data_IF_651590497844
#
_entry.id   IF_651590497844
#
_cell.length_a   1.000
_cell.length_b   1.000
_cell.length_c   1.000
_cell.angle_alpha   90.00
_cell.angle_beta   90.00
_cell.angle_gamma   90.00
#
_symmetry.space_group_name_H-M   'P 1'
#
loop_
_entity.id
_entity.type
_entity.pdbx_description
1 polymer ?
#
# COMPACT_ATOMS: atom_id res chain seq x y z
N UNK A 1 -5.18 15.47 12.75
CA UNK A 1 -5.28 15.53 11.05
C UNK A 1 -3.48 14.92 10.86
N UNK A 2 -3.45 14.47 9.79
CA UNK A 2 -1.82 13.78 9.31
C UNK A 2 -0.97 12.74 10.26
N UNK A 3 -1.89 12.29 11.25
CA UNK A 3 -0.94 11.50 12.47
C UNK A 3 -0.43 10.12 11.48
N UNK A 4 0.65 9.31 11.80
CA UNK A 4 0.63 8.16 11.24
C UNK A 4 0.05 6.83 11.29
N UNK A 5 -0.61 6.38 12.69
CA UNK A 5 -1.57 6.05 13.30
C UNK A 5 -2.86 5.90 12.38
N UNK A 6 -3.16 6.77 11.74
CA UNK A 6 -4.21 7.27 10.87
C UNK A 6 -4.42 5.94 9.44
N UNK A 7 -3.22 5.74 9.28
CA UNK A 7 -2.71 4.72 8.23
C UNK A 7 -3.22 3.07 8.52
N UNK A 8 -3.11 2.95 10.13
CA UNK A 8 -3.47 1.82 10.78
C UNK A 8 -4.76 1.61 10.94
N UNK A 9 -5.22 2.91 11.88
CA UNK A 9 -6.50 3.14 11.73
C UNK A 9 -7.63 3.11 10.67
N UNK A 10 -7.15 3.27 9.89
CA UNK A 10 -7.99 3.35 8.05
C UNK A 10 -8.06 1.85 7.51
N UNK A 11 -6.57 1.05 7.76
CA UNK A 11 -6.84 0.12 7.60
C UNK A 11 -7.55 -1.38 8.56
N UNK A 12 -8.02 -0.36 10.05
CA UNK A 12 -8.67 -1.49 11.01
C UNK A 12 -10.30 -0.74 10.48
N UNK A 13 -10.46 -0.03 10.52
CA UNK A 13 -11.69 0.52 9.48
C UNK A 13 -12.53 -0.07 8.63
N UNK A 14 -11.70 -0.47 7.32
CA UNK A 14 -12.22 -0.89 5.97
C UNK A 14 -12.00 -2.27 6.37
N UNK A 15 -11.27 -2.90 7.25
CA UNK A 15 -11.17 -4.43 7.56
C UNK A 15 -12.34 -4.70 8.43
N UNK A 16 -12.99 -4.58 8.96
CA UNK A 16 -13.78 -4.10 9.66
C UNK A 16 -15.28 -4.03 9.44
N UNK A 17 -15.66 -3.36 8.42
CA UNK A 17 -16.28 -3.20 7.68
C UNK A 17 -16.21 -4.38 6.48
N UNK A 18 -15.53 -4.66 6.10
CA UNK A 18 -15.56 -5.50 5.20
C UNK A 18 -15.54 -7.38 5.78
N UNK A 19 -15.76 -7.35 6.82
CA UNK A 19 -15.80 -8.71 7.75
C UNK A 19 -17.22 -8.73 8.22
N UNK A 20 -17.58 -7.62 8.29
CA UNK A 20 -18.92 -7.39 8.61
C UNK A 20 -19.17 -7.36 10.36
N UNK A 21 -17.81 -7.49 10.89
CA UNK A 21 -18.31 -7.57 12.77
C UNK A 21 -16.39 -6.99 13.10
N UNK A 22 -16.52 -6.50 14.29
CA UNK A 22 -15.27 -6.06 14.98
C UNK A 22 -13.72 -7.24 14.91
N UNK A 23 -12.45 -6.11 14.25
CA UNK A 23 -11.42 -7.09 14.37
C UNK A 23 -11.03 -7.16 15.58
N UNK A 24 -11.15 -6.86 16.75
CA UNK A 24 -10.81 -6.99 18.13
C UNK A 24 -9.60 -6.11 18.67
N UNK A 25 -9.10 -6.24 19.47
CA UNK A 25 -8.11 -5.32 20.02
C UNK A 25 -6.91 -5.94 20.20
N UNK A 26 -5.88 -5.17 19.46
CA UNK A 26 -4.25 -5.86 19.60
C UNK A 26 -3.81 -4.18 20.27
N UNK A 27 -2.38 -4.86 21.33
CA UNK A 27 -0.97 -3.91 20.89
C UNK A 27 -0.12 -4.36 20.28
N UNK A 28 0.66 -3.47 19.65
CA UNK A 28 1.68 -3.86 18.67
C UNK A 28 2.23 -2.76 18.47
N UNK A 29 3.84 -2.91 17.87
CA UNK A 29 4.97 -1.95 18.15
C UNK A 29 5.13 -1.61 16.08
N UNK A 30 5.54 -0.90 15.97
CA UNK A 30 5.56 0.01 14.78
C UNK A 30 7.52 -0.23 14.51
N UNK A 31 8.25 -0.94 14.16
CA UNK A 31 9.59 -0.33 13.73
C UNK A 31 9.96 -0.51 11.96
N UNK A 32 10.47 0.73 11.86
CA UNK A 32 11.21 0.83 10.33
C UNK A 32 12.49 1.24 9.80
N UNK A 33 13.12 1.25 11.13
CA UNK A 33 14.24 1.99 10.79
C UNK A 33 15.93 0.79 10.06
N UNK A 34 16.43 1.55 9.47
CA UNK A 34 17.17 0.54 8.67
C UNK A 34 18.28 0.04 9.63
N UNK A 35 18.91 -1.60 9.37
CA UNK A 35 18.81 -1.86 8.05
C UNK A 35 17.48 -2.23 7.63
N UNK A 36 16.41 -2.42 8.10
CA UNK A 36 14.93 -2.81 8.25
C UNK A 36 13.87 -1.69 7.84
N UNK A 37 13.37 -2.22 7.20
CA UNK A 37 12.14 -1.00 6.60
C UNK A 37 12.27 -0.14 5.58
N UNK A 38 10.96 0.64 5.23
CA UNK A 38 11.26 1.39 4.18
C UNK A 38 11.59 2.98 4.92
N UNK A 39 12.40 3.72 4.21
CA UNK A 39 12.58 4.92 4.51
C UNK A 39 11.33 6.00 4.81
N UNK A 40 10.94 6.72 5.33
CA UNK A 40 10.20 7.54 5.60
C UNK A 40 10.09 8.54 4.41
N UNK A 41 9.31 9.04 3.56
CA UNK A 41 9.16 9.95 2.70
C UNK A 41 9.89 10.57 2.16
N UNK A 42 10.73 9.12 1.67
CA UNK A 42 11.60 8.72 0.43
C UNK A 42 11.26 8.01 -0.90
N UNK A 43 10.25 8.37 -1.02
CA UNK A 43 8.98 8.03 -2.01
C UNK A 43 9.08 6.59 -2.41
N UNK A 44 9.55 5.72 -1.48
CA UNK A 44 9.41 4.41 -1.18
C UNK A 44 8.16 4.00 -0.58
N UNK A 45 7.12 4.52 -0.67
CA UNK A 45 5.60 3.99 -0.39
C UNK A 45 5.77 3.57 0.91
N UNK A 46 5.87 4.55 1.87
CA UNK A 46 6.63 3.79 3.66
C UNK A 46 5.23 3.90 4.03
N UNK A 47 4.21 5.28 3.74
CA UNK A 47 2.52 4.97 3.55
C UNK A 47 2.34 3.83 3.84
N UNK A 48 2.08 3.11 2.24
CA UNK A 48 2.00 1.86 1.99
C UNK A 48 1.96 0.83 2.59
N UNK A 49 3.31 0.58 2.64
CA UNK A 49 4.14 -0.23 3.74
C UNK A 49 3.29 -0.25 5.08
N UNK A 50 3.05 0.77 5.87
CA UNK A 50 2.44 0.31 6.94
C UNK A 50 0.82 0.55 6.91
N UNK A 51 0.31 0.63 5.97
CA UNK A 51 -1.21 0.30 5.63
C UNK A 51 -1.05 -1.41 5.11
N UNK A 52 -0.77 -1.42 4.78
CA UNK A 52 -0.92 -3.74 4.08
C UNK A 52 0.01 -4.17 5.69
N UNK A 53 0.77 -3.75 6.21
CA UNK A 53 1.64 -4.43 7.40
C UNK A 53 0.25 -4.47 8.29
N UNK A 54 -0.41 -3.55 8.26
CA UNK A 54 -1.40 -3.11 9.72
C UNK A 54 -2.54 -4.03 9.16
N UNK A 55 -2.90 -4.04 8.12
CA UNK A 55 -4.01 -5.21 7.20
C UNK A 55 -3.56 -6.54 6.91
N UNK A 56 -2.45 -7.38 6.94
CA UNK A 56 -2.04 -8.55 7.35
C UNK A 56 -2.21 -9.01 8.65
N UNK A 57 -2.00 -7.90 9.43
CA UNK A 57 -1.94 -8.14 10.74
C UNK A 57 -3.21 -8.73 11.04
N UNK A 58 -4.30 -7.95 11.04
CA UNK A 58 -5.72 -7.86 11.10
C UNK A 58 -6.23 -9.09 10.49
N UNK A 59 -5.84 -9.47 9.22
CA UNK A 59 -6.51 -10.74 8.71
C UNK A 59 -6.51 -11.64 9.56
N UNK A 60 -4.84 -12.07 10.07
CA UNK A 60 -4.27 -12.26 10.60
C UNK A 60 -4.97 -13.42 12.00
N UNK A 61 -4.73 -12.31 12.99
CA UNK A 61 -5.77 -11.89 14.16
C UNK A 61 -6.41 -12.48 14.55
N UNK A 62 -7.76 -11.84 13.50
CA UNK A 62 -8.78 -12.26 12.72
C UNK A 62 -9.56 -13.59 12.39
N UNK A 63 -8.41 -14.31 12.10
CA UNK A 63 -8.53 -16.05 11.68
C UNK A 63 -9.72 -15.74 10.06
N UNK A 64 -9.50 -14.84 9.30
CA UNK A 64 -10.30 -14.75 8.22
C UNK A 64 -9.42 -15.04 6.89
N UNK A 65 -7.99 -14.84 6.96
CA UNK A 65 -7.21 -15.45 5.58
C UNK A 65 -7.52 -14.98 4.21
N UNK A 66 -8.02 -13.57 3.71
CA UNK A 66 -8.31 -13.49 2.96
C UNK A 66 -6.88 -13.19 2.00
N UNK A 67 -7.08 -13.89 0.42
CA UNK A 67 -6.67 -13.96 -0.42
C UNK A 67 -5.38 -12.84 -0.67
N UNK A 68 -4.27 -12.49 -0.83
CA UNK A 68 -3.61 -10.96 -1.09
C UNK A 68 -4.36 -10.58 -2.07
N UNK A 69 -4.68 -11.03 -3.00
CA UNK A 69 -5.40 -10.20 -4.53
C UNK A 69 -6.78 -9.07 -3.57
N UNK A 70 -7.16 -9.55 -2.54
CA UNK A 70 -9.04 -8.94 -2.15
C UNK A 70 -7.98 -8.17 -1.43
N UNK A 71 -6.58 -7.97 -0.51
CA UNK A 71 -6.47 -7.82 0.48
C UNK A 71 -5.96 -6.33 0.26
N UNK A 72 -4.96 -6.12 -1.27
CA UNK A 72 -4.41 -4.81 -1.92
C UNK A 72 -5.72 -3.85 -2.35
N UNK A 73 -6.84 -4.09 -2.70
CA UNK A 73 -8.16 -3.32 -3.20
C UNK A 73 -8.80 -3.00 -1.31
N UNK A 74 -8.28 -3.94 -0.57
CA UNK A 74 -8.86 -3.26 1.21
C UNK A 74 -8.05 -2.38 1.63
N UNK A 75 -6.51 -2.20 1.65
CA UNK A 75 -5.39 -1.31 1.47
C UNK A 75 -5.45 -0.50 0.85
N UNK A 76 -5.85 -0.11 -0.44
CA UNK A 76 -5.77 1.05 -1.28
C UNK A 76 -6.90 1.61 -0.44
N UNK A 77 -8.57 1.36 -0.55
CA UNK A 77 -9.53 1.92 0.11
C UNK A 77 -8.85 2.31 2.03
N UNK A 78 -8.22 1.87 2.43
CA UNK A 78 -8.11 2.43 3.75
C UNK A 78 -7.04 3.33 3.67
N UNK A 79 -6.11 3.82 2.80
CA UNK A 79 -5.68 4.85 2.74
C UNK A 79 -6.72 6.62 2.11
N UNK A 80 -7.50 6.07 1.82
CA UNK A 80 -8.89 7.37 1.51
C UNK A 80 -8.77 7.26 2.89
N UNK A 81 -9.15 7.31 4.07
CA UNK A 81 -9.13 7.34 5.20
C UNK A 81 -8.27 8.80 5.80
N UNK A 82 -7.13 8.56 4.96
CA UNK A 82 -5.98 9.16 5.44
C UNK A 82 -5.79 10.42 4.66
N UNK A 83 -6.87 10.72 3.80
CA UNK A 83 -7.50 11.73 2.61
C UNK A 83 -6.76 11.63 1.11
N UNK A 84 -5.69 10.51 1.06
CA UNK A 84 -4.96 10.65 -0.60
C UNK A 84 -5.63 9.44 -1.10
N UNK A 85 -5.70 9.82 -2.45
CA UNK A 85 -6.72 9.10 -3.49
C UNK A 85 -5.71 8.34 -4.20
N UNK A 86 -4.63 7.64 -3.91
CA UNK A 86 -3.95 6.65 -4.63
C UNK A 86 -4.47 5.71 -5.22
N UNK A 87 -3.91 5.05 -6.22
CA UNK A 87 -3.97 3.91 -6.90
C UNK A 87 -3.49 2.85 -6.13
N UNK A 88 -3.43 1.59 -6.68
CA UNK A 88 -3.27 0.32 -6.25
C UNK A 88 -1.82 -0.38 -6.37
N UNK A 89 -0.73 0.01 -7.17
CA UNK A 89 0.55 -0.01 -7.69
C UNK A 89 1.24 -0.53 -6.14
N UNK A 90 1.39 0.33 -4.82
CA UNK A 90 2.31 0.37 -4.02
C UNK A 90 1.57 -0.96 -3.12
N UNK A 91 0.12 -1.31 -2.70
CA UNK A 91 -0.22 -2.35 -2.28
C UNK A 91 -0.05 -3.33 -3.04
N UNK A 92 -0.21 -3.44 -4.15
CA UNK A 92 0.44 -5.11 -4.89
C UNK A 92 1.58 -5.52 -4.78
N UNK A 93 2.64 -4.22 -5.06
CA UNK A 93 3.78 -5.14 -4.59
C UNK A 93 4.14 -5.56 -3.50
N UNK A 94 3.70 -4.82 -2.55
CA UNK A 94 4.03 -4.86 -0.97
C UNK A 94 2.94 -6.44 -0.77
N UNK A 95 2.22 -6.98 -1.51
CA UNK A 95 1.65 -7.95 -1.08
C UNK A 95 2.08 -9.47 -1.99
N UNK A 96 2.43 -9.04 -3.45
CA UNK A 96 2.56 -9.98 -4.17
C UNK A 96 4.13 -10.09 -4.79
N UNK A 97 4.96 -9.32 -4.35
CA UNK A 97 6.08 -9.11 -4.97
C UNK A 97 7.08 -10.52 -4.58
N UNK A 98 7.68 -10.93 -5.24
CA UNK A 98 8.84 -12.23 -5.23
C UNK A 98 10.01 -11.79 -4.78
N UNK A 99 10.81 -12.59 -4.25
CA UNK A 99 12.55 -12.24 -4.79
C UNK A 99 12.65 -12.53 -6.05
N UNK A 100 13.75 -10.84 -6.01
CA UNK A 100 14.48 -11.62 -7.34
C UNK A 100 13.56 -11.19 -8.89
N UNK A 101 12.64 -10.58 -8.71
CA UNK A 101 11.78 -10.34 -9.14
C UNK A 101 11.13 -8.96 -9.50
N UNK A 102 10.71 -8.23 -10.97
CA UNK A 102 9.74 -7.15 -10.85
C UNK A 102 8.32 -7.71 -10.99
N UNK A 103 7.42 -7.19 -10.75
CA UNK A 103 5.85 -7.20 -10.36
C UNK A 103 5.60 -6.49 -12.23
N UNK A 104 4.88 -7.05 -12.93
CA UNK A 104 3.79 -5.99 -13.98
C UNK A 104 2.63 -6.22 -13.31
N UNK A 105 1.95 -5.10 -13.24
CA UNK A 105 0.61 -4.98 -12.84
C UNK A 105 -0.53 -3.88 -14.16
N UNK A 106 -1.10 -4.65 -14.84
CA UNK A 106 -1.96 -3.71 -15.50
C UNK A 106 -3.08 -3.47 -14.48
N UNK A 107 -3.27 -2.42 -14.41
CA UNK A 107 -4.22 -1.35 -13.66
C UNK A 107 -5.27 -1.23 -14.15
N UNK A 108 -5.71 -2.03 -14.99
CA UNK A 108 -6.84 -1.96 -16.03
C UNK A 108 -7.59 -3.43 -15.50
N UNK A 109 -8.38 -3.44 -14.64
CA UNK A 109 -9.42 -4.63 -14.28
C UNK A 109 -10.39 -5.09 -15.51
N UNK A 110 -10.22 -6.29 -15.19
CA UNK A 110 -11.39 -7.21 -16.11
C UNK A 110 -12.99 -6.97 -15.37
N UNK A 111 -13.71 -7.23 -16.24
CA UNK A 111 -14.92 -6.74 -16.08
C UNK A 111 -15.52 -7.59 -14.18
N UNK A 112 -14.88 -8.56 -14.19
CA UNK A 112 -15.51 -9.19 -12.94
C UNK A 112 -14.17 -8.02 -11.56
N UNK A 113 -13.57 -7.42 -11.68
CA UNK A 113 -12.04 -6.51 -11.10
C UNK A 113 -10.95 -7.06 -11.10
N UNK A 114 -10.99 -8.46 -11.45
CA UNK A 114 -9.18 -8.88 -11.23
C UNK A 114 -8.29 -7.64 -12.34
N UNK A 115 -7.07 -7.89 -11.45
CA UNK A 115 -6.20 -7.25 -12.51
C UNK A 115 -5.01 -8.27 -12.63
N UNK A 116 -4.33 -8.28 -14.05
CA UNK A 116 -3.71 -8.70 -14.80
C UNK A 116 -2.33 -8.85 -13.91
N UNK A 117 -1.44 -10.04 -13.94
CA UNK A 117 -0.12 -9.61 -13.28
C UNK A 117 0.79 -10.38 -13.50
N UNK A 118 2.01 -9.89 -13.98
CA UNK A 118 3.39 -11.03 -14.40
C UNK A 118 4.29 -10.75 -13.47
N UNK A 119 5.20 -11.62 -13.10
CA UNK A 119 6.21 -12.02 -12.42
C UNK A 119 7.63 -12.01 -13.46
N UNK A 120 8.22 -11.21 -13.38
CA UNK A 120 9.63 -10.67 -14.44
C UNK A 120 10.74 -11.26 -13.58
N UNK A 121 11.52 -11.91 -14.16
CA UNK A 121 12.85 -12.24 -13.42
C UNK A 121 13.88 -10.88 -13.38
N UNK A 122 14.48 -10.52 -12.64
CA UNK A 122 15.57 -9.58 -12.50
C UNK A 122 16.96 -9.70 -13.34
N UNK A 123 16.97 -8.67 -14.32
CA UNK A 123 18.67 -9.14 -14.59
C UNK A 123 19.74 -9.27 -13.96
N UNK A 124 20.34 -10.68 -14.16
CA UNK A 124 21.40 -10.64 -13.28
C UNK A 124 22.97 -10.01 -13.76
N UNK A 125 22.70 -9.60 -14.66
CA UNK A 125 24.09 -8.55 -15.23
C UNK A 125 23.92 -7.28 -14.77
N UNK A 126 22.91 -6.65 -13.85
CA UNK A 126 22.99 -5.30 -13.73
C UNK A 126 22.28 -5.28 -12.32
N UNK A 127 22.51 -4.13 -11.72
CA UNK A 127 21.97 -3.75 -10.38
C UNK A 127 21.17 -2.21 -10.30
N UNK A 128 19.74 -2.57 -9.11
CA UNK A 128 18.96 -1.45 -9.31
C UNK A 128 19.43 -0.17 -7.73
N UNK A 129 20.05 0.73 -8.31
CA UNK A 129 20.24 1.56 -7.30
C UNK A 129 19.32 1.97 -6.59
N UNK A 130 18.90 2.80 -5.39
CA UNK A 130 18.05 3.35 -5.15
C UNK A 130 18.92 4.49 -4.50
N UNK A 131 19.25 5.88 -4.82
CA UNK A 131 19.51 7.16 -4.75
C UNK A 131 18.55 8.28 -3.82
N UNK A 132 18.33 8.77 -2.50
CA UNK A 132 17.80 9.53 -1.97
C UNK A 132 18.00 10.78 -2.25
N UNK A 133 17.03 11.35 -2.58
CA UNK A 133 17.80 12.51 -3.64
C UNK A 133 18.33 13.95 -2.17
N UNK A 134 17.27 13.54 -0.87
CA UNK A 134 17.23 14.40 0.14
C UNK A 134 16.49 15.82 0.21
N UNK A 135 15.44 15.61 -1.07
CA UNK A 135 14.59 16.61 -0.64
C UNK A 135 13.06 15.81 0.13
N UNK A 136 12.77 16.20 1.39
CA UNK A 136 11.38 15.66 1.70
C UNK A 136 10.38 16.71 1.44
N UNK A 137 9.79 16.35 0.51
CA UNK A 137 7.97 16.96 0.33
C UNK A 137 7.37 16.79 1.61
N UNK A 138 6.95 17.99 1.88
CA UNK A 138 5.89 18.12 3.18
C UNK A 138 4.35 18.30 2.53
N UNK A 139 3.37 18.09 2.83
CA UNK A 139 2.13 18.34 2.52
C UNK A 139 1.52 17.99 0.48
N UNK A 140 2.06 16.84 0.12
CA UNK A 140 1.55 16.69 -1.33
C UNK A 140 0.45 15.94 -1.58
N UNK A 141 -0.03 15.44 -0.62
CA UNK A 141 -1.34 15.22 -0.85
C UNK A 141 -2.51 16.10 -1.51
N UNK A 142 -2.25 16.84 -1.15
CA UNK A 142 -3.53 18.13 -2.34
C UNK A 142 -3.08 18.28 -3.73
N UNK A 143 -1.65 18.10 -3.67
CA UNK A 143 -1.15 18.35 -5.16
C UNK A 143 -1.14 16.72 -5.85
N UNK A 144 -0.81 16.08 -5.06
CA UNK A 144 -1.19 14.60 -5.48
C UNK A 144 -3.18 14.33 -6.14
N UNK A 145 -3.41 14.65 -5.27
CA UNK A 145 -5.38 14.40 -5.54
C UNK A 145 -5.80 15.37 -6.31
N UNK A 146 -5.04 16.50 -6.63
CA UNK A 146 -5.01 17.46 -7.91
C UNK A 146 -4.76 16.75 -9.00
N UNK A 147 -3.48 16.07 -9.54
CA UNK A 147 -3.00 15.15 -9.88
C UNK A 147 -4.02 13.86 -10.75
N UNK A 148 -4.63 13.15 -9.86
CA UNK A 148 -5.60 12.32 -9.99
C UNK A 148 -6.71 12.66 -10.41
N UNK A 149 -7.47 13.98 -9.94
CA UNK A 149 -8.25 14.10 -10.53
C UNK A 149 -8.17 15.04 -11.87
N UNK A 150 -6.87 16.23 -12.28
CA UNK A 150 -6.57 15.97 -13.88
C UNK A 150 -6.64 15.02 -14.63
N UNK A 151 -5.78 13.74 -14.40
CA UNK A 151 -5.97 12.47 -15.04
C UNK A 151 -7.47 11.72 -14.94
N UNK A 152 -8.10 12.16 -14.29
CA UNK A 152 -9.72 11.34 -13.78
C UNK A 152 -10.23 12.57 -15.57
N UNK A 153 -10.14 13.94 -15.27
CA UNK A 153 -10.61 14.75 -16.08
C UNK A 153 -10.17 14.70 -17.63
N UNK A 154 -8.97 14.05 -17.64
CA UNK A 154 -8.24 13.93 -18.99
C UNK A 154 -7.38 15.22 -19.70
N UNK A 155 -7.16 15.84 -18.60
CA UNK A 155 -6.58 17.41 -18.69
C UNK A 155 -5.15 17.39 -18.11
#
# INVERSE_FOLDING_TARGET
PGHWGNYVRGAAQVFTQSIGRPSGGWDGLVAGAAPFGVPVGAGLSSSSALTVAAMVTLNTLAGVQLPNADLVQLCSDAEWYVGTRGGIMDQFVALLAQRDHALFLDCRPDAAGHFQTETIPLPTTHRLLIVNSGVHHANTRNEFNLRVAAGRAGV
#
